data_IF_709117531905
#
_entry.id   IF_709117531905
#
_cell.length_a   1.000
_cell.length_b   1.000
_cell.length_c   1.000
_cell.angle_alpha   90.00
_cell.angle_beta   90.00
_cell.angle_gamma   90.00
#
_symmetry.space_group_name_H-M   'P 1'
#
loop_
_entity.id
_entity.type
_entity.pdbx_description
1 polymer ?
#
# COMPACT_ATOMS: atom_id res chain seq x y z
N UNK A 1 -63.78 54.43 41.89
CA UNK A 1 -63.64 55.99 42.16
C UNK A 1 -61.97 56.17 41.68
N UNK A 2 -61.89 57.14 40.35
CA UNK A 2 -60.44 57.77 40.48
C UNK A 2 -59.20 57.25 40.47
N UNK A 3 -58.53 56.76 39.37
CA UNK A 3 -57.54 57.30 38.36
C UNK A 3 -56.60 58.45 38.84
N UNK A 4 -55.39 57.90 38.39
CA UNK A 4 -53.91 58.83 37.71
C UNK A 4 -52.84 57.81 37.97
N UNK A 5 -51.92 57.34 36.55
CA UNK A 5 -51.56 57.85 35.94
C UNK A 5 -49.70 58.43 36.08
N UNK A 6 -49.02 57.12 36.38
CA UNK A 6 -47.65 57.94 35.93
C UNK A 6 -46.96 56.90 35.73
N UNK A 7 -46.08 57.73 34.38
CA UNK A 7 -45.38 56.54 33.67
C UNK A 7 -43.85 56.90 33.48
N UNK A 8 -43.27 55.28 33.08
CA UNK A 8 -41.63 55.43 32.82
C UNK A 8 -40.44 55.67 34.17
N UNK A 9 -40.17 54.25 34.41
CA UNK A 9 -38.80 54.27 34.04
C UNK A 9 -37.75 53.21 33.83
N UNK A 10 -37.51 52.64 32.39
CA UNK A 10 -37.05 50.80 31.86
C UNK A 10 -35.80 51.08 32.46
N UNK A 11 -35.31 49.89 32.68
CA UNK A 11 -34.14 49.59 32.82
C UNK A 11 -33.78 47.63 32.62
N UNK A 12 -34.13 47.43 31.48
CA UNK A 12 -33.97 45.67 31.37
C UNK A 12 -32.57 45.14 31.02
N UNK A 13 -32.05 45.11 32.21
CA UNK A 13 -30.39 44.01 31.95
C UNK A 13 -30.58 42.69 30.75
N UNK A 14 -30.83 43.00 30.03
CA UNK A 14 -30.63 41.28 29.16
C UNK A 14 -28.47 41.36 28.31
N UNK A 15 -28.31 40.41 29.82
CA UNK A 15 -26.87 39.94 29.00
C UNK A 15 -27.33 39.26 28.23
N UNK A 16 -26.67 39.74 26.76
CA UNK A 16 -27.01 39.20 25.07
C UNK A 16 -25.17 38.76 25.23
N UNK A 17 -24.90 37.52 25.12
CA UNK A 17 -23.48 37.29 24.83
C UNK A 17 -23.22 37.08 23.53
N UNK A 18 -23.03 38.34 22.89
CA UNK A 18 -22.65 38.47 21.53
C UNK A 18 -21.13 37.65 21.18
N UNK A 19 -21.05 36.72 20.86
CA UNK A 19 -20.07 35.56 20.47
C UNK A 19 -19.95 36.04 18.77
N UNK A 20 -19.66 36.90 18.36
CA UNK A 20 -19.03 37.20 16.91
C UNK A 20 -17.87 36.35 16.58
N UNK A 21 -17.86 35.29 16.68
CA UNK A 21 -16.85 34.67 15.83
C UNK A 21 -16.78 34.18 14.33
N UNK A 22 -17.22 34.79 13.25
CA UNK A 22 -16.77 34.58 12.40
C UNK A 22 -15.60 33.65 12.12
N UNK A 23 -15.34 32.03 12.47
CA UNK A 23 -14.69 30.93 12.02
C UNK A 23 -14.80 29.90 11.49
N UNK A 24 -15.01 29.69 10.34
CA UNK A 24 -15.31 28.31 9.47
C UNK A 24 -15.49 27.16 10.06
N UNK A 25 -16.92 26.59 10.34
CA UNK A 25 -17.15 25.46 11.17
C UNK A 25 -16.37 24.22 10.45
N UNK A 26 -15.06 24.19 10.68
CA UNK A 26 -14.17 22.78 10.78
C UNK A 26 -15.05 21.98 11.95
N UNK A 27 -15.77 21.14 10.93
CA UNK A 27 -16.34 20.00 11.20
C UNK A 27 -15.18 19.22 12.10
N UNK A 28 -15.29 18.02 13.03
CA UNK A 28 -14.34 17.18 13.24
C UNK A 28 -13.68 16.92 12.12
N UNK A 29 -11.99 17.28 12.72
CA UNK A 29 -10.97 17.04 11.15
C UNK A 29 -11.45 15.42 11.55
N UNK A 30 -11.82 15.18 10.24
CA UNK A 30 -11.20 13.66 10.03
C UNK A 30 -9.90 13.31 9.84
N UNK A 31 -9.53 12.34 10.89
CA UNK A 31 -8.14 12.14 11.19
C UNK A 31 -7.66 12.06 10.18
N UNK A 32 -6.34 12.99 9.46
CA UNK A 32 -5.91 12.45 7.79
C UNK A 32 -5.58 11.25 7.77
N UNK A 33 -5.10 9.93 8.74
CA UNK A 33 -5.27 8.70 8.59
C UNK A 33 -6.35 8.42 8.08
N UNK A 34 -7.95 8.73 8.49
CA UNK A 34 -8.72 7.75 7.90
C UNK A 34 -9.09 8.28 6.23
N UNK A 35 -8.77 9.40 5.88
CA UNK A 35 -9.01 9.86 4.52
C UNK A 35 -7.60 9.07 4.02
N UNK A 36 -6.64 8.96 4.25
CA UNK A 36 -5.64 8.32 3.09
C UNK A 36 -6.41 6.77 3.39
N UNK A 37 -6.56 5.81 4.21
CA UNK A 37 -6.95 4.91 4.11
C UNK A 37 -8.56 4.56 3.39
N UNK A 38 -9.42 5.91 3.14
CA UNK A 38 -10.48 6.22 2.24
C UNK A 38 -10.14 6.63 1.17
N UNK A 39 -8.74 6.94 0.84
CA UNK A 39 -8.89 7.25 -0.71
C UNK A 39 -8.30 6.28 -1.56
N UNK A 40 -8.47 5.77 -2.92
CA UNK A 40 -7.93 5.11 -3.89
C UNK A 40 -6.60 4.36 -3.23
N UNK A 41 -6.38 3.19 -3.47
CA UNK A 41 -4.80 2.19 -3.71
C UNK A 41 -4.63 2.89 -5.07
N UNK A 42 -3.12 3.78 -5.11
CA UNK A 42 -2.45 3.81 -6.40
C UNK A 42 -1.68 3.01 -6.49
N UNK A 43 -1.80 2.13 -7.74
CA UNK A 43 -1.04 0.87 -7.78
C UNK A 43 0.02 1.25 -8.99
N UNK A 44 1.12 1.23 -8.82
CA UNK A 44 2.12 1.33 -9.55
C UNK A 44 2.32 0.32 -10.02
N UNK A 45 1.88 0.27 -11.46
CA UNK A 45 2.43 -0.98 -12.93
C UNK A 45 3.16 -0.39 -13.76
N UNK A 46 3.54 -1.84 -14.13
CA UNK A 46 5.44 -1.46 -15.15
C UNK A 46 4.10 -2.48 -16.39
N UNK A 47 3.82 -1.30 -17.77
CA UNK A 47 2.70 -2.02 -18.46
C UNK A 47 3.55 -2.91 -19.72
N UNK A 48 4.72 -2.80 -19.30
CA UNK A 48 5.85 -4.14 -20.69
C UNK A 48 5.84 -5.25 -20.08
N UNK A 49 5.34 -6.00 -18.71
CA UNK A 49 5.07 -7.09 -18.21
C UNK A 49 3.99 -7.62 -17.97
N UNK A 50 3.76 -8.71 -18.86
CA UNK A 50 2.12 -9.53 -19.16
C UNK A 50 2.11 -9.87 -17.95
N UNK A 51 2.53 -10.60 -16.85
CA UNK A 51 2.71 -10.87 -15.84
C UNK A 51 2.77 -10.41 -14.42
N UNK A 52 3.08 -8.75 -14.31
CA UNK A 52 3.00 -7.61 -13.70
C UNK A 52 1.59 -7.23 -13.82
N UNK A 53 0.92 -7.16 -14.86
CA UNK A 53 -0.83 -6.76 -15.35
C UNK A 53 -1.61 -8.04 -14.65
N UNK A 54 -1.11 -8.81 -14.87
CA UNK A 54 -2.21 -10.10 -14.39
C UNK A 54 -1.92 -9.86 -13.17
N UNK A 55 -0.87 -9.77 -12.18
CA UNK A 55 -1.11 -9.82 -10.69
C UNK A 55 -2.00 -8.17 -10.66
N UNK A 56 -1.46 -7.20 -10.98
CA UNK A 56 -2.53 -6.15 -10.77
C UNK A 56 -3.94 -6.07 -11.00
N UNK A 57 -4.31 -7.14 -11.93
CA UNK A 57 -5.82 -7.74 -11.66
C UNK A 57 -6.21 -8.32 -10.69
N UNK A 58 -5.29 -9.44 -10.27
CA UNK A 58 -5.50 -9.98 -8.99
C UNK A 58 -5.36 -9.07 -7.64
N UNK A 59 -4.85 -8.19 -7.36
CA UNK A 59 -4.84 -6.93 -6.43
C UNK A 59 -5.97 -6.11 -6.58
N UNK A 60 -6.46 -5.93 -7.67
CA UNK A 60 -7.65 -5.58 -8.24
C UNK A 60 -8.88 -5.86 -8.01
N UNK A 61 -8.86 -6.79 -7.70
CA UNK A 61 -10.05 -8.14 -7.48
C UNK A 61 -10.08 -8.28 -6.11
N UNK A 62 -8.92 -8.51 -5.15
CA UNK A 62 -9.22 -8.43 -3.92
C UNK A 62 -9.03 -7.24 -3.06
N UNK A 63 -8.53 -6.22 -3.39
CA UNK A 63 -9.32 -4.82 -3.25
C UNK A 63 -10.69 -4.56 -2.99
N UNK A 64 -11.03 -4.73 -4.22
CA UNK A 64 -12.24 -4.63 -4.56
C UNK A 64 -13.55 -5.64 -3.50
N UNK A 65 -13.23 -6.70 -2.99
CA UNK A 65 -13.77 -7.54 -1.90
C UNK A 65 -13.89 -6.72 -0.77
N UNK A 66 -13.02 -6.04 -0.34
CA UNK A 66 -13.04 -5.34 0.64
C UNK A 66 -13.53 -3.71 0.41
N UNK A 67 -14.18 -3.60 -0.66
CA UNK A 67 -15.31 -1.92 -0.89
C UNK A 67 -13.94 -1.06 -0.61
N UNK A 68 -12.24 -1.49 -1.71
CA UNK A 68 -11.26 -0.68 -1.50
C UNK A 68 -11.18 -0.67 -3.40
N UNK A 69 -11.63 0.93 -4.05
CA UNK A 69 -11.01 0.67 -5.07
C UNK A 69 -9.09 1.08 -5.38
N UNK A 70 -8.86 0.53 -6.76
CA UNK A 70 -7.65 0.59 -7.15
C UNK A 70 -7.43 1.42 -8.10
N UNK A 71 -6.49 2.15 -8.71
CA UNK A 71 -6.26 3.53 -9.47
C UNK A 71 -4.67 2.49 -9.92
N UNK A 72 -4.46 2.40 -11.22
CA UNK A 72 -3.65 1.39 -11.45
C UNK A 72 -2.89 2.84 -11.92
N UNK A 73 -1.32 3.14 -11.96
CA UNK A 73 -0.69 4.04 -11.88
C UNK A 73 0.37 3.47 -13.12
N UNK A 74 0.60 3.78 -14.37
CA UNK A 74 1.61 3.40 -15.27
C UNK A 74 3.47 4.04 -14.66
N UNK A 75 3.64 3.41 -14.45
CA UNK A 75 5.52 3.55 -13.60
C UNK A 75 6.32 2.59 -14.43
N UNK A 76 7.47 3.10 -14.92
CA UNK A 76 8.54 2.39 -15.44
C UNK A 76 9.14 1.75 -14.37
N UNK A 77 9.71 0.47 -14.93
CA UNK A 77 10.30 -0.48 -13.16
C UNK A 77 11.04 -0.07 -12.43
N UNK A 78 12.11 0.65 -12.88
CA UNK A 78 13.01 1.18 -11.78
C UNK A 78 12.74 2.55 -11.33
N UNK A 79 11.75 3.45 -11.65
CA UNK A 79 11.27 4.56 -10.81
C UNK A 79 10.23 4.06 -9.48
N UNK A 80 9.40 2.57 -9.76
CA UNK A 80 8.59 2.21 -8.76
C UNK A 80 8.28 2.70 -7.25
N UNK A 81 9.67 2.23 -7.07
CA UNK A 81 10.34 2.57 -4.62
C UNK A 81 10.38 4.15 -4.93
N UNK A 82 10.63 4.82 -5.78
CA UNK A 82 10.84 5.96 -5.84
C UNK A 82 9.62 7.15 -5.82
N UNK A 83 8.68 6.59 -6.79
CA UNK A 83 7.36 6.91 -6.64
C UNK A 83 6.46 6.57 -5.51
N UNK A 84 6.84 5.47 -5.00
CA UNK A 84 6.01 5.37 -3.64
C UNK A 84 6.59 5.95 -2.27
N UNK A 85 8.24 6.12 -2.26
CA UNK A 85 8.61 6.88 -0.98
C UNK A 85 7.95 8.68 -1.49
N UNK A 86 7.98 8.84 -2.66
CA UNK A 86 7.49 9.98 -2.35
C UNK A 86 6.27 10.95 -2.53
N UNK A 87 5.38 9.74 -2.07
CA UNK A 87 4.10 9.46 -2.32
C UNK A 87 2.99 9.26 -3.32
N UNK A 88 3.60 9.43 -4.50
CA UNK A 88 2.77 9.48 -5.77
C UNK A 88 2.34 8.56 -6.35
N UNK A 89 2.65 7.36 -5.38
CA UNK A 89 1.71 5.74 -5.71
C UNK A 89 1.69 5.79 -3.92
N UNK A 90 0.51 4.77 -3.72
CA UNK A 90 0.51 4.05 -2.51
C UNK A 90 0.86 2.89 -2.39
N UNK A 91 1.24 2.00 -3.72
CA UNK A 91 1.44 0.70 -3.54
C UNK A 91 2.35 0.46 -4.78
N UNK A 92 2.93 -0.79 -4.94
CA UNK A 92 3.98 -1.11 -5.29
C UNK A 92 4.21 -2.66 -5.41
N UNK A 93 4.22 -3.35 -7.05
CA UNK A 93 4.45 -4.54 -7.23
C UNK A 93 5.67 -5.24 -7.58
N UNK A 94 6.58 -6.33 -6.64
CA UNK A 94 7.86 -6.68 -7.63
C UNK A 94 7.87 -8.16 -6.81
N UNK A 95 9.18 -8.44 -7.82
CA UNK A 95 9.93 -9.73 -7.08
C UNK A 95 10.69 -9.55 -5.48
N UNK A 96 10.55 -10.27 -4.68
CA UNK A 96 11.35 -9.90 -3.54
C UNK A 96 12.86 -9.32 -3.89
N UNK A 97 13.48 -10.65 -4.65
CA UNK A 97 15.18 -10.49 -4.90
C UNK A 97 15.49 -9.52 -5.39
N UNK A 98 14.35 -8.68 -6.48
CA UNK A 98 14.55 -7.83 -7.73
C UNK A 98 14.48 -6.32 -6.79
N UNK A 99 13.24 -6.72 -5.90
CA UNK A 99 13.33 -5.42 -4.69
C UNK A 99 14.36 -4.94 -3.63
N UNK A 100 14.72 -6.37 -3.44
CA UNK A 100 16.12 -6.22 -2.49
C UNK A 100 17.37 -5.68 -3.40
N UNK A 101 17.38 -6.16 -4.36
CA UNK A 101 18.65 -5.13 -4.83
C UNK A 101 18.43 -3.39 -5.15
N UNK A 102 17.04 -3.20 -5.66
CA UNK A 102 16.90 -1.77 -6.04
C UNK A 102 17.23 -1.04 -4.30
N UNK A 103 16.69 -1.60 -3.09
CA UNK A 103 17.05 -0.98 -1.55
C UNK A 103 18.27 -1.31 -1.55
N UNK A 104 18.70 -2.14 -1.05
CA UNK A 104 20.27 -2.61 -0.82
C UNK A 104 20.64 -3.36 -1.90
N UNK A 105 21.63 -3.24 -3.04
CA UNK A 105 22.26 -3.78 -3.70
C UNK A 105 23.82 -4.72 -2.83
N UNK A 106 24.23 -3.94 -1.91
CA UNK A 106 25.03 -4.70 -0.78
C UNK A 106 24.54 -6.07 -0.68
N UNK A 107 23.49 -6.22 0.30
CA UNK A 107 22.80 -6.99 0.97
C UNK A 107 22.57 -7.98 -0.64
N UNK A 108 22.28 -7.27 -1.49
CA UNK A 108 21.60 -8.52 -2.60
C UNK A 108 22.23 -9.56 -2.55
N UNK A 109 23.61 -8.76 -3.61
CA UNK A 109 25.05 -9.77 -3.54
C UNK A 109 25.80 -10.35 -2.53
N UNK A 110 25.50 -9.94 -1.27
CA UNK A 110 26.02 -10.66 0.06
C UNK A 110 24.97 -12.58 0.02
N UNK A 111 23.63 -11.91 0.02
CA UNK A 111 22.82 -13.46 0.09
C UNK A 111 22.78 -13.94 -0.94
N UNK A 112 22.80 -13.63 -2.14
CA UNK A 112 23.22 -14.43 -3.57
C UNK A 112 24.21 -15.18 -3.50
N UNK A 113 25.69 -15.02 -2.62
CA UNK A 113 26.97 -15.02 -2.04
C UNK A 113 26.45 -17.01 -1.21
N UNK A 114 25.68 -16.06 -0.22
CA UNK A 114 25.11 -17.11 0.49
C UNK A 114 24.29 -18.05 0.09
N UNK A 115 23.00 -17.47 -0.68
CA UNK A 115 22.06 -18.68 -1.42
C UNK A 115 22.87 -19.57 -2.29
N UNK A 116 23.90 -19.77 -2.94
CA UNK A 116 24.91 -20.24 -3.97
C UNK A 116 25.37 -21.63 -2.85
N UNK A 117 26.41 -20.97 -1.81
CA UNK A 117 27.19 -21.53 -0.97
C UNK A 117 26.03 -22.57 -0.27
N UNK A 118 24.61 -22.78 -0.43
CA UNK A 118 23.91 -23.50 0.24
C UNK A 118 23.12 -24.14 -1.15
N UNK A 119 23.64 -23.97 -1.85
CA UNK A 119 23.51 -24.82 -3.31
C UNK A 119 22.35 -24.59 -3.81
N UNK A 120 21.87 -23.00 -3.63
CA UNK A 120 21.27 -22.39 -4.54
C UNK A 120 19.90 -22.92 -4.96
N UNK A 121 18.94 -22.24 -5.98
CA UNK A 121 17.39 -23.20 -6.96
C UNK A 121 17.98 -24.72 -6.17
N UNK A 122 19.01 -25.13 -6.49
CA UNK A 122 18.51 -27.05 -6.82
C UNK A 122 18.61 -27.94 -5.43
N UNK A 123 19.51 -27.18 -4.32
CA UNK A 123 19.63 -27.93 -3.32
C UNK A 123 18.84 -27.53 -1.93
N UNK A 124 18.92 -25.85 -2.07
CA UNK A 124 18.73 -24.98 -0.77
C UNK A 124 17.23 -25.19 -0.58
N UNK A 125 17.16 -25.24 0.50
CA UNK A 125 14.97 -25.11 0.88
C UNK A 125 14.63 -24.22 0.78
N UNK A 126 13.45 -23.85 -0.08
CA UNK A 126 13.24 -23.31 -1.08
C UNK A 126 12.21 -22.21 -0.30
N UNK A 127 11.57 -22.51 1.24
CA UNK A 127 10.75 -22.59 1.78
C UNK A 127 11.42 -21.25 2.76
N UNK A 128 12.36 -21.83 3.28
CA UNK A 128 13.10 -21.26 3.95
C UNK A 128 13.79 -19.90 3.48
N UNK A 129 14.51 -20.16 1.89
CA UNK A 129 15.27 -18.91 1.54
C UNK A 129 14.57 -18.03 1.15
N UNK A 130 12.67 -18.34 0.93
CA UNK A 130 11.79 -17.45 0.33
C UNK A 130 11.73 -16.58 1.69
N UNK A 131 12.07 -17.19 3.08
CA UNK A 131 11.72 -16.41 4.12
C UNK A 131 12.38 -15.27 4.57
N UNK A 132 14.02 -15.23 4.51
CA UNK A 132 15.50 -15.30 4.53
C UNK A 132 15.39 -14.03 3.37
N UNK A 133 15.08 -14.13 2.54
CA UNK A 133 14.67 -13.24 1.05
C UNK A 133 14.09 -12.45 1.49
N UNK A 134 12.95 -12.46 2.20
CA UNK A 134 11.81 -11.58 2.36
C UNK A 134 12.40 -10.38 3.73
N UNK A 135 12.57 -11.29 4.35
CA UNK A 135 13.15 -10.57 5.54
C UNK A 135 14.45 -9.88 5.97
N UNK A 136 15.26 -10.42 4.69
CA UNK A 136 16.33 -9.08 4.42
C UNK A 136 15.95 -8.21 3.60
N UNK A 137 15.07 -8.17 2.65
CA UNK A 137 14.28 -7.31 2.13
C UNK A 137 13.45 -5.77 2.98
N UNK A 138 12.70 -6.73 3.90
CA UNK A 138 11.86 -5.85 5.10
C UNK A 138 13.12 -5.24 6.00
N UNK A 139 13.80 -5.86 6.17
CA UNK A 139 15.15 -5.28 6.93
C UNK A 139 16.03 -3.80 6.45
N UNK A 140 15.45 -3.76 5.04
CA UNK A 140 16.51 -2.87 3.91
C UNK A 140 15.06 -1.84 3.65
N UNK A 141 14.10 -1.82 4.17
CA UNK A 141 12.74 -1.12 4.09
C UNK A 141 13.29 0.49 4.97
N UNK A 142 12.75 1.60 4.37
CA UNK A 142 12.24 2.88 4.58
C UNK A 142 11.52 2.68 5.83
N UNK A 143 11.48 3.54 7.00
CA UNK A 143 10.33 3.32 8.62
C UNK A 143 9.17 3.54 8.12
N UNK A 144 8.69 4.34 6.80
CA UNK A 144 7.17 4.93 6.94
C UNK A 144 6.50 3.57 5.63
N UNK A 145 7.66 2.56 5.19
CA UNK A 145 6.77 1.65 3.76
C UNK A 145 7.36 0.61 4.67
N UNK A 146 6.36 -0.68 4.11
CA UNK A 146 5.77 -1.65 4.92
C UNK A 146 5.68 -2.51 3.48
N UNK A 147 6.39 -4.43 3.80
CA UNK A 147 5.77 -5.40 3.09
C UNK A 147 4.80 -6.21 3.61
N UNK A 148 4.16 -6.72 2.21
CA UNK A 148 3.10 -7.37 2.58
C UNK A 148 3.54 -9.17 2.68
N UNK A 149 3.09 -10.20 3.15
CA UNK A 149 3.57 -11.47 2.76
C UNK A 149 4.57 -12.04 1.52
N UNK A 150 5.40 -13.00 1.46
CA UNK A 150 5.97 -13.13 0.23
C UNK A 150 4.87 -13.69 -0.41
N UNK A 151 4.82 -13.67 -1.82
CA UNK A 151 3.63 -14.69 -2.23
C UNK A 151 3.88 -16.17 -2.90
N UNK A 152 3.51 -16.88 -3.17
CA UNK A 152 3.42 -18.23 -3.68
C UNK A 152 3.84 -18.15 -5.14
N UNK A 153 3.32 -17.01 -5.57
CA UNK A 153 3.89 -16.91 -7.29
C UNK A 153 5.04 -16.32 -7.43
N UNK A 154 5.83 -16.90 -8.63
CA UNK A 154 6.68 -16.16 -8.65
C UNK A 154 6.83 -15.45 -9.95
N UNK A 155 7.40 -14.13 -10.30
CA UNK A 155 7.03 -13.67 -11.63
C UNK A 155 8.32 -12.87 -12.35
N UNK A 156 9.49 -12.71 -11.52
CA UNK A 156 10.74 -12.39 -12.68
C UNK A 156 11.23 -13.54 -12.85
N UNK A 157 11.85 -13.42 -13.91
CA UNK A 157 13.41 -13.91 -14.38
C UNK A 157 14.31 -14.04 -13.93
N UNK A 158 14.84 -14.53 -12.63
CA UNK A 158 16.01 -14.55 -11.96
C UNK A 158 16.47 -15.64 -10.67
N UNK A 159 16.82 -16.34 -10.86
CA UNK A 159 17.36 -17.38 -9.73
C UNK A 159 18.26 -17.72 -9.60
N UNK A 160 18.91 -16.09 -9.19
CA UNK A 160 19.92 -15.67 -7.82
C UNK A 160 19.89 -15.97 -6.87
N UNK A 161 18.22 -15.72 -7.05
CA UNK A 161 17.71 -15.22 -5.29
C UNK A 161 16.47 -15.98 -5.29
N UNK A 162 15.44 -16.21 -4.44
CA UNK A 162 13.97 -16.43 -4.80
C UNK A 162 13.13 -14.93 -5.25
N UNK A 163 12.43 -15.40 -6.17
CA UNK A 163 11.96 -14.32 -6.61
C UNK A 163 9.97 -14.47 -6.59
N UNK A 164 9.28 -14.66 -5.58
CA UNK A 164 8.03 -14.72 -4.98
C UNK A 164 8.03 -13.31 -5.38
N UNK A 165 6.87 -13.26 -5.53
CA UNK A 165 5.97 -11.67 -5.59
C UNK A 165 5.48 -11.18 -4.23
N UNK A 166 6.18 -9.54 -5.00
CA UNK A 166 5.17 -8.81 -2.94
C UNK A 166 5.04 -7.62 -3.46
N UNK A 167 3.97 -6.83 -2.08
CA UNK A 167 3.56 -5.78 -2.32
C UNK A 167 4.17 -5.04 -1.23
N UNK A 168 4.43 -3.76 -1.86
CA UNK A 168 5.78 -2.64 -0.98
C UNK A 168 4.03 -1.71 -1.01
N UNK A 169 4.27 -0.98 0.37
CA UNK A 169 2.95 -0.13 0.57
C UNK A 169 3.45 0.97 1.42
N UNK A 170 2.88 2.22 1.45
CA UNK A 170 3.01 3.16 2.86
C UNK A 170 2.18 2.80 4.08
N UNK A 171 2.67 2.83 4.98
CA UNK A 171 2.42 2.35 6.45
C UNK A 171 0.83 3.37 7.11
N UNK A 172 0.69 4.28 6.28
CA UNK A 172 -0.26 5.38 7.11
C UNK A 172 -2.05 5.32 5.52
N UNK A 173 -2.17 4.65 4.68
CA UNK A 173 -2.45 4.34 3.64
C UNK A 173 -2.96 2.90 3.53
N UNK A 174 -2.99 2.38 4.20
CA UNK A 174 -3.47 0.69 4.41
C UNK A 174 -3.89 0.16 6.03
N UNK A 175 -5.52 0.00 6.03
CA UNK A 175 -5.85 -0.35 6.91
C UNK A 175 -5.64 -2.03 7.17
N UNK A 176 -6.06 -2.97 8.36
CA UNK A 176 -6.58 -4.13 8.47
C UNK A 176 -7.30 -4.43 6.97
N UNK A 177 -8.19 -4.18 6.71
CA UNK A 177 -9.31 -4.78 5.95
C UNK A 177 -8.16 -4.60 4.57
N UNK A 178 -7.35 -3.67 4.19
CA UNK A 178 -6.58 -3.67 3.04
C UNK A 178 -5.46 -4.96 3.31
N UNK A 179 -4.58 -4.87 4.27
CA UNK A 179 -3.54 -6.01 4.86
C UNK A 179 -4.37 -7.46 4.41
N UNK A 180 -5.90 -7.54 4.90
CA UNK A 180 -6.30 -8.91 4.22
C UNK A 180 -6.20 -9.06 3.13
N UNK A 181 -6.88 -8.34 2.11
CA UNK A 181 -6.55 -8.62 0.56
C UNK A 181 -5.09 -8.27 0.18
N UNK A 182 -3.82 -8.30 0.70
CA UNK A 182 -2.75 -7.91 0.50
C UNK A 182 -2.47 -9.58 0.96
N UNK A 183 -2.43 -10.15 1.68
CA UNK A 183 -2.39 -11.62 2.51
C UNK A 183 -2.96 -12.29 1.47
N UNK A 184 -4.40 -12.01 1.00
CA UNK A 184 -5.26 -13.19 -0.04
C UNK A 184 -4.21 -13.26 -1.10
N UNK A 185 -3.82 -11.74 -2.08
CA UNK A 185 -3.32 -12.30 -3.16
C UNK A 185 -1.36 -12.93 -2.64
N UNK A 186 -0.73 -12.96 -2.14
CA UNK A 186 -0.02 -13.57 -1.47
C UNK A 186 -0.14 -14.93 -1.25
N UNK A 187 -1.04 -15.54 -0.85
CA UNK A 187 -1.26 -16.99 -0.40
C UNK A 187 -2.48 -17.84 -1.31
N UNK A 188 -3.09 -16.57 -2.05
CA UNK A 188 -4.28 -17.39 -3.07
C UNK A 188 -3.67 -17.44 -4.28
N UNK A 189 -2.93 -16.60 -5.15
CA UNK A 189 -2.15 -16.82 -6.51
C UNK A 189 -0.91 -17.92 -6.67
N UNK A 190 -1.11 -18.49 -7.39
CA UNK A 190 0.11 -19.52 -7.81
C UNK A 190 0.85 -18.76 -8.85
N UNK A 191 1.82 -19.22 -9.34
CA UNK A 191 2.67 -19.14 -10.37
C UNK A 191 1.93 -19.41 -11.78
N UNK A 192 0.87 -20.59 -11.81
CA UNK A 192 0.17 -20.88 -12.90
C UNK A 192 -0.84 -20.24 -13.41
N UNK A 193 -1.77 -19.85 -11.94
CA UNK A 193 -2.85 -18.68 -11.90
C UNK A 193 -1.94 -17.50 -13.31
N UNK A 194 -1.02 -16.64 -12.84
CA UNK A 194 -0.80 -15.21 -13.13
C UNK A 194 -0.21 -15.98 -14.89
N UNK A 195 0.25 -16.75 -14.79
CA UNK A 195 0.56 -16.57 -16.52
C UNK A 195 -0.60 -17.45 -17.22
N UNK A 196 -1.65 -18.22 -16.73
CA UNK A 196 -3.17 -18.24 -17.57
C UNK A 196 -3.57 -16.74 -17.43
N UNK A 197 -4.15 -16.15 -16.51
CA UNK A 197 -4.55 -14.57 -16.51
C UNK A 197 -3.50 -13.82 -17.62
N UNK A 198 -2.22 -13.77 -17.84
CA UNK A 198 -1.17 -13.08 -18.62
C UNK A 198 -1.55 -13.48 -19.80
N UNK A 199 -1.88 -14.67 -20.31
CA UNK A 199 -2.12 -14.77 -21.88
C UNK A 199 -3.49 -14.53 -21.94
N UNK A 200 -4.85 -14.82 -21.40
CA UNK A 200 -6.13 -14.37 -21.78
C UNK A 200 -6.36 -12.74 -21.83
N UNK A 201 -5.13 -11.94 -21.18
CA UNK A 201 -5.38 -10.32 -21.70
C UNK A 201 -4.59 -10.25 -22.65
N UNK A 202 -3.58 -11.00 -23.69
CA UNK A 202 -3.28 -10.78 -24.90
C UNK A 202 -4.02 -11.32 -25.98
N UNK A 203 -5.22 -12.23 -25.58
CA UNK A 203 -6.04 -12.46 -27.12
C UNK A 203 -6.93 -11.23 -26.77
#
# INVERSE_FOLDING_TARGET
MAVVAGTAATVTAAATVTACGTGDVTGPAVPVVDAATQAPVRLAVADDDPLQRALAGEYRSEFSDVDRDVEEVPVASQNRLTRLRDGDVTMVMGCVGELLDELDAAKGRELRELYRKDGGRAEADPAMWRDITHTTMISALPGDLQAGDPGMAVACEDESLPQNTVALYRKTTMDRKDRKALSNVAGGITTADLRSAAQSAGE
#
